data_IF_412098736985
#
_entry.id   IF_412098736985
#
_cell.length_a   1.000
_cell.length_b   1.000
_cell.length_c   1.000
_cell.angle_alpha   90.00
_cell.angle_beta   90.00
_cell.angle_gamma   90.00
#
_symmetry.space_group_name_H-M   'P 1'
#
loop_
_entity.id
_entity.type
_entity.pdbx_description
1 polymer ?
#
# COMPACT_ATOMS: atom_id res chain seq x y z
N UNK A 1 15.41 15.00 -8.54
CA UNK A 1 15.39 14.04 -7.99
C UNK A 1 16.26 12.76 -8.66
N UNK A 2 16.70 11.52 -7.32
CA UNK A 2 17.32 10.78 -8.20
C UNK A 2 16.58 9.33 -9.26
N UNK A 3 17.36 9.04 -10.18
CA UNK A 3 16.64 8.67 -11.03
C UNK A 3 16.19 6.86 -10.56
N UNK A 4 15.31 6.57 -10.46
CA UNK A 4 14.88 4.91 -9.87
C UNK A 4 15.51 3.96 -10.79
N UNK A 5 16.57 3.55 -9.68
CA UNK A 5 17.04 2.32 -10.17
C UNK A 5 15.93 1.39 -10.51
N UNK A 6 16.19 0.24 -11.47
CA UNK A 6 15.12 -0.87 -11.72
C UNK A 6 16.01 -2.50 -11.43
N UNK A 7 15.57 -3.07 -10.44
CA UNK A 7 16.61 -4.54 -10.58
C UNK A 7 15.90 -5.19 -11.51
N UNK A 8 16.53 -6.18 -11.77
CA UNK A 8 16.49 -7.67 -12.52
C UNK A 8 15.97 -7.17 -13.71
N UNK A 9 16.81 -6.58 -14.68
CA UNK A 9 16.77 -6.01 -16.35
C UNK A 9 17.08 -6.72 -16.88
N UNK A 10 16.31 -7.53 -17.48
CA UNK A 10 16.96 -8.40 -19.02
C UNK A 10 16.46 -8.01 -20.43
N UNK A 11 16.55 -9.20 -21.23
CA UNK A 11 16.22 -8.59 -22.66
C UNK A 11 14.40 -8.42 -22.47
N UNK A 12 13.56 -9.64 -21.95
CA UNK A 12 12.27 -9.34 -22.05
C UNK A 12 11.58 -7.96 -21.56
N UNK A 13 12.34 -7.84 -20.37
CA UNK A 13 11.25 -6.35 -19.67
C UNK A 13 11.97 -4.78 -20.09
N UNK A 14 13.25 -5.24 -20.81
CA UNK A 14 14.21 -3.86 -21.09
C UNK A 14 13.10 -2.97 -21.62
N UNK A 15 12.39 -2.99 -22.49
CA UNK A 15 12.13 -2.06 -23.68
C UNK A 15 10.79 -1.28 -22.64
N UNK A 16 9.82 -1.97 -21.57
CA UNK A 16 9.29 -1.61 -20.58
C UNK A 16 9.53 -0.64 -19.62
N UNK A 17 10.88 -0.92 -19.23
CA UNK A 17 11.53 -0.09 -18.76
C UNK A 17 12.33 1.30 -19.40
N UNK A 18 12.34 1.20 -20.76
CA UNK A 18 12.50 2.51 -21.39
C UNK A 18 11.48 3.04 -21.18
N UNK A 19 10.47 2.71 -21.87
CA UNK A 19 8.90 2.85 -21.91
C UNK A 19 8.55 3.59 -20.72
N UNK A 20 8.38 3.22 -19.91
CA UNK A 20 8.35 3.81 -18.06
C UNK A 20 9.08 5.14 -18.36
N UNK A 21 10.42 5.43 -18.23
CA UNK A 21 11.20 6.25 -17.92
C UNK A 21 10.89 7.16 -18.50
N UNK A 22 10.18 7.33 -19.81
CA UNK A 22 9.61 8.67 -20.70
C UNK A 22 7.95 8.98 -20.18
N UNK A 23 7.89 8.19 -19.15
CA UNK A 23 6.31 8.71 -19.00
C UNK A 23 6.25 9.88 -17.73
N UNK A 24 4.92 10.06 -17.81
CA UNK A 24 5.04 11.46 -16.69
C UNK A 24 4.98 10.51 -15.11
N UNK A 25 4.17 9.22 -15.21
CA UNK A 25 4.51 8.31 -13.64
C UNK A 25 6.13 8.15 -13.38
N UNK A 26 6.56 8.07 -14.37
CA UNK A 26 7.73 8.11 -13.73
C UNK A 26 8.97 8.98 -12.43
N UNK A 27 7.73 10.13 -13.02
CA UNK A 27 8.48 11.37 -11.88
C UNK A 27 6.96 11.34 -10.62
N UNK A 28 6.76 10.69 -10.27
CA UNK A 28 5.31 11.14 -9.30
C UNK A 28 5.65 12.43 -7.88
N UNK A 29 4.79 13.15 -7.78
CA UNK A 29 4.41 13.88 -7.51
C UNK A 29 4.50 13.16 -6.07
N UNK A 30 5.08 14.07 -4.87
CA UNK A 30 5.39 13.92 -3.35
C UNK A 30 4.03 13.21 -3.24
N UNK A 31 4.01 11.99 -2.18
CA UNK A 31 2.43 12.07 -1.21
C UNK A 31 2.19 12.81 -0.26
N UNK A 32 3.07 13.66 0.58
CA UNK A 32 2.89 14.84 1.60
C UNK A 32 2.18 15.87 0.65
N UNK A 33 2.61 16.42 -0.70
CA UNK A 33 1.52 17.56 -1.32
C UNK A 33 0.49 17.01 -2.18
N UNK A 34 -0.03 15.72 -2.12
CA UNK A 34 -1.02 15.18 -2.48
C UNK A 34 -2.58 15.54 -1.43
N UNK A 35 -3.66 16.60 -2.21
CA UNK A 35 -4.83 17.09 -1.63
C UNK A 35 -5.76 15.76 -1.99
N UNK A 36 -6.36 15.16 -1.56
CA UNK A 36 -7.09 13.70 -1.40
C UNK A 36 -8.28 14.51 -1.86
N UNK A 37 -8.64 15.52 -1.74
CA UNK A 37 -10.40 16.41 -2.25
C UNK A 37 -10.33 16.38 -3.57
N UNK A 38 -9.45 16.38 -4.10
CA UNK A 38 -9.03 16.15 -5.61
C UNK A 38 -9.51 15.24 -6.82
N UNK A 39 -9.66 14.12 -5.62
CA UNK A 39 -9.75 12.59 -6.31
C UNK A 39 -10.54 11.76 -6.11
N UNK A 40 -11.10 11.12 -6.85
CA UNK A 40 -12.33 10.32 -6.37
C UNK A 40 -12.14 8.71 -5.41
N UNK A 41 -11.33 8.36 -6.42
CA UNK A 41 -10.99 7.00 -5.39
C UNK A 41 -9.33 6.99 -5.35
N UNK A 42 -8.96 6.21 -4.48
CA UNK A 42 -7.81 5.37 -4.04
C UNK A 42 -7.35 4.45 -4.87
N UNK A 43 -6.30 4.28 -5.26
CA UNK A 43 -5.48 2.88 -5.67
C UNK A 43 -4.20 2.78 -5.40
N UNK A 44 -4.27 1.44 -4.69
CA UNK A 44 -2.67 0.92 -4.22
C UNK A 44 -2.47 -0.14 -4.67
N UNK A 45 -1.69 -0.02 -5.92
CA UNK A 45 -0.80 -1.37 -6.24
C UNK A 45 -0.47 -2.03 -5.69
N UNK A 46 -0.13 -3.41 -5.92
CA UNK A 46 0.72 -4.66 -5.46
C UNK A 46 2.01 -3.87 -5.19
N UNK A 47 2.46 -3.60 -4.11
CA UNK A 47 3.99 -2.69 -4.01
C UNK A 47 4.47 -3.42 -2.60
N UNK A 48 5.68 -4.23 -2.50
CA UNK A 48 6.16 -5.02 -1.56
C UNK A 48 7.00 -3.64 -0.53
N UNK A 49 7.00 -2.78 -1.18
CA UNK A 49 7.94 -1.73 -0.55
C UNK A 49 6.90 -0.93 0.61
N UNK A 50 5.43 -1.24 0.38
CA UNK A 50 4.45 -0.32 1.24
C UNK A 50 4.86 -1.06 2.82
N UNK A 51 5.07 -2.10 3.19
CA UNK A 51 5.03 -3.03 4.35
C UNK A 51 6.34 -1.94 5.40
N UNK A 52 7.10 -1.08 4.27
CA UNK A 52 8.61 -0.69 5.08
C UNK A 52 7.89 1.04 5.21
N UNK A 53 7.38 1.83 3.91
CA UNK A 53 7.21 2.96 3.99
C UNK A 53 6.20 3.42 4.07
N UNK A 54 4.69 2.92 3.37
CA UNK A 54 3.53 3.41 3.52
C UNK A 54 2.97 2.55 4.74
N UNK A 55 3.09 1.72 5.30
CA UNK A 55 2.36 0.99 6.41
C UNK A 55 2.43 2.23 7.97
N UNK A 56 3.29 2.96 7.63
CA UNK A 56 3.39 3.92 9.04
C UNK A 56 3.98 5.45 8.42
N UNK A 57 3.42 5.54 7.36
CA UNK A 57 3.18 6.92 6.54
C UNK A 57 2.06 7.45 6.72
N UNK A 58 1.96 8.77 7.99
CA UNK A 58 1.42 10.13 8.03
C UNK A 58 0.75 10.46 7.16
N UNK A 59 0.91 10.87 6.27
CA UNK A 59 0.68 11.33 4.99
C UNK A 59 -0.42 10.39 4.09
N UNK A 60 -0.15 9.33 4.07
CA UNK A 60 -1.22 8.44 4.00
C UNK A 60 -2.24 7.99 4.54
N UNK A 61 -2.04 8.28 5.94
CA UNK A 61 -3.10 8.12 6.92
C UNK A 61 -4.09 9.38 6.87
N UNK A 62 -3.59 10.54 6.79
CA UNK A 62 -4.34 11.83 6.26
C UNK A 62 -5.18 11.41 4.92
N UNK A 63 -4.83 10.75 3.65
CA UNK A 63 -5.51 10.81 2.68
C UNK A 63 -6.59 9.71 3.07
N UNK A 64 -6.44 8.32 3.44
CA UNK A 64 -7.00 7.01 3.48
C UNK A 64 -8.31 8.27 4.78
N UNK A 65 -8.34 8.51 5.93
CA UNK A 65 -8.89 9.53 7.16
C UNK A 65 -9.50 10.05 5.83
N UNK A 66 -9.09 10.72 4.72
CA UNK A 66 -10.21 11.31 4.49
C UNK A 66 -11.18 10.80 3.54
N UNK A 67 -10.53 9.82 2.50
CA UNK A 67 -11.47 9.45 1.29
C UNK A 67 -12.59 8.29 2.42
N UNK A 68 -12.10 8.07 3.41
CA UNK A 68 -13.27 7.20 4.41
C UNK A 68 -14.39 8.08 5.18
N UNK A 69 -13.97 9.79 5.56
CA UNK A 69 -15.06 10.66 5.80
C UNK A 69 -15.94 10.80 4.70
N UNK A 70 -15.57 11.13 3.66
CA UNK A 70 -16.18 10.96 2.50
C UNK A 70 -16.95 10.15 1.45
N UNK A 71 -16.42 9.03 2.16
CA UNK A 71 -17.29 7.56 1.47
C UNK A 71 -16.62 7.54 0.35
N UNK A 72 -15.64 7.89 -0.24
CA UNK A 72 -14.77 7.30 -1.32
C UNK A 72 -14.05 5.69 -1.26
N UNK A 73 -13.94 5.41 -2.55
CA UNK A 73 -13.63 4.29 -2.57
C UNK A 73 -11.71 4.33 -2.59
N UNK A 74 -11.49 3.22 -1.79
CA UNK A 74 -10.14 2.85 -1.81
C UNK A 74 -9.94 1.38 -2.45
N UNK A 75 -9.37 1.41 -2.92
CA UNK A 75 -8.58 -0.26 -3.60
C UNK A 75 -7.52 -0.59 -3.19
N UNK A 76 -7.03 -1.47 -2.22
CA UNK A 76 -5.62 -1.85 -1.96
C UNK A 76 -5.25 -3.21 -2.40
N UNK A 77 -4.48 -3.51 -3.51
CA UNK A 77 -4.34 -5.03 -3.59
C UNK A 77 -2.87 -5.35 -3.16
N UNK A 78 -2.73 -6.58 -2.95
CA UNK A 78 -1.24 -7.29 -2.61
C UNK A 78 -0.68 -6.85 -1.43
N UNK A 79 0.44 -6.24 -1.79
CA UNK A 79 1.53 -5.97 -0.39
C UNK A 79 1.17 -4.00 -0.25
N UNK A 80 -0.06 -4.04 -1.21
CA UNK A 80 -0.43 -2.57 -1.03
C UNK A 80 -1.57 -2.45 0.19
N UNK A 81 -2.07 -3.84 0.47
CA UNK A 81 -2.91 -3.62 1.90
C UNK A 81 -2.34 -3.30 2.77
N UNK A 82 -1.11 -3.44 3.50
CA UNK A 82 -0.02 -2.83 4.14
C UNK A 82 -0.17 -1.58 4.47
N UNK A 83 -0.58 -0.75 3.39
CA UNK A 83 -0.22 0.94 3.59
C UNK A 83 -1.52 1.01 3.60
N UNK A 84 -2.98 0.33 4.16
CA UNK A 84 -3.42 0.63 4.86
C UNK A 84 -3.70 1.03 6.51
N UNK A 85 -2.45 0.07 7.17
CA UNK A 85 -2.45 -0.35 8.52
C UNK A 85 -2.13 0.79 8.89
N UNK A 86 -1.32 2.33 8.42
CA UNK A 86 -0.79 3.67 8.70
C UNK A 86 -2.10 4.44 9.42
N UNK A 87 -3.59 4.12 8.91
CA UNK A 87 -4.98 4.59 9.27
C UNK A 87 -5.26 4.29 10.68
N UNK A 88 -4.87 5.29 11.73
CA UNK A 88 -5.62 4.87 13.41
C UNK A 88 -6.35 6.17 13.22
N UNK A 89 -7.27 6.41 14.51
CA UNK A 89 -7.93 7.02 15.20
C UNK A 89 -7.30 7.88 16.41
N UNK A 90 -7.91 8.55 16.86
CA UNK A 90 -7.15 9.23 18.08
C UNK A 90 -7.05 7.94 19.00
N UNK A 91 -8.07 7.41 19.20
CA UNK A 91 -8.07 6.29 20.62
C UNK A 91 -7.29 5.13 20.11
N UNK A 92 -6.05 5.35 18.90
CA UNK A 92 -5.45 4.37 18.21
C UNK A 92 -6.46 2.82 17.36
N UNK A 93 -7.59 3.28 17.67
CA UNK A 93 -8.55 2.02 16.63
C UNK A 93 -8.20 2.23 15.46
N UNK A 94 -7.87 0.96 14.53
CA UNK A 94 -7.75 0.77 13.27
C UNK A 94 -9.14 1.65 12.52
N UNK A 95 -8.77 2.63 11.61
CA UNK A 95 -9.97 2.99 10.68
C UNK A 95 -10.84 2.41 9.62
N UNK A 96 -10.56 0.92 9.58
CA UNK A 96 -11.10 -0.32 8.58
C UNK A 96 -11.69 -1.30 9.91
N UNK A 97 -11.89 -0.92 11.16
CA UNK A 97 -12.30 -2.05 12.12
C UNK A 97 -13.65 -2.38 11.41
N UNK A 98 -13.50 -3.66 11.68
CA UNK A 98 -15.10 -4.69 11.27
C UNK A 98 -15.46 -4.39 9.44
N UNK A 99 -14.08 -4.35 9.07
CA UNK A 99 -14.14 -4.34 7.57
C UNK A 99 -13.78 -5.91 7.13
N UNK A 100 -14.28 -6.26 5.81
CA UNK A 100 -13.64 -7.57 5.19
C UNK A 100 -12.49 -7.47 4.66
N UNK A 101 -11.64 -7.77 4.85
CA UNK A 101 -9.80 -7.00 4.09
C UNK A 101 -9.49 -8.56 3.56
N UNK A 102 -9.04 -8.58 2.14
CA UNK A 102 -8.20 -9.43 2.00
C UNK A 102 -6.30 -8.83 1.55
N UNK A 103 -5.49 -9.83 1.39
CA UNK A 103 -3.97 -9.45 0.90
C UNK A 103 -3.38 -11.04 0.69
N UNK A 104 -2.31 -10.71 0.87
CA UNK A 104 -1.26 -11.64 0.88
C UNK A 104 -1.77 -12.61 2.32
N UNK A 105 -2.16 -13.76 2.30
CA UNK A 105 -2.21 -14.38 3.55
C UNK A 105 -0.99 -14.87 3.77
N UNK A 106 -0.67 -15.01 4.90
CA UNK A 106 0.36 -15.92 6.00
C UNK A 106 0.76 -17.11 5.46
N UNK A 107 -0.17 -18.02 5.11
CA UNK A 107 0.21 -19.33 3.63
C UNK A 107 0.85 -19.28 2.17
N UNK A 108 0.43 -17.98 1.70
CA UNK A 108 1.47 -17.83 1.10
C UNK A 108 2.51 -16.79 1.50
N UNK A 109 2.73 -16.42 2.34
CA UNK A 109 3.98 -15.57 2.64
C UNK A 109 5.03 -16.33 3.28
N UNK A 110 4.58 -17.64 4.20
CA UNK A 110 5.89 -18.64 4.52
C UNK A 110 6.49 -19.14 3.61
N UNK A 111 6.45 -18.92 2.10
CA UNK A 111 6.99 -19.94 1.48
C UNK A 111 8.02 -18.91 0.82
N UNK A 112 7.90 -17.54 0.84
CA UNK A 112 8.39 -16.24 -0.14
C UNK A 112 9.83 -16.20 0.78
N UNK A 113 11.17 -16.21 -0.04
CA UNK A 113 12.15 -15.63 0.50
C UNK A 113 12.16 -14.59 1.37
N UNK A 114 12.29 -14.20 2.11
CA UNK A 114 12.23 -13.37 3.12
C UNK A 114 10.87 -13.18 4.50
N UNK A 115 10.09 -14.14 4.41
CA UNK A 115 9.35 -14.05 5.61
C UNK A 115 9.76 -13.56 6.73
N UNK A 116 10.94 -13.93 7.21
CA UNK A 116 11.35 -13.93 8.68
C UNK A 116 11.92 -12.54 8.52
N UNK A 117 12.04 -11.66 7.75
CA UNK A 117 11.95 -10.67 7.37
C UNK A 117 11.13 -9.30 7.70
N UNK A 118 9.45 -9.95 7.31
CA UNK A 118 8.95 -8.89 7.06
C UNK A 118 8.52 -8.37 8.06
N UNK A 119 7.95 -6.33 8.21
CA UNK A 119 8.08 -5.67 9.58
C UNK A 119 6.66 -5.80 9.92
N UNK A 120 5.95 -6.28 9.01
CA UNK A 120 4.26 -6.26 9.20
C UNK A 120 3.58 -7.96 8.48
N UNK A 121 2.85 -8.79 8.79
CA UNK A 121 2.31 -9.71 8.57
C UNK A 121 0.94 -9.01 8.54
N UNK A 122 0.43 -8.56 7.45
CA UNK A 122 -1.02 -8.01 6.88
C UNK A 122 -2.01 -8.87 7.38
N UNK A 123 -1.99 -10.28 7.51
CA UNK A 123 -3.17 -10.88 7.99
C UNK A 123 -3.16 -10.84 9.17
N UNK A 124 -2.23 -11.16 10.49
CA UNK A 124 -2.03 -10.87 11.55
C UNK A 124 -3.04 -9.39 12.48
N UNK A 125 -2.18 -8.42 11.77
CA UNK A 125 -2.41 -7.13 11.87
C UNK A 125 -4.07 -6.55 11.67
N UNK A 126 -4.60 -7.31 10.36
CA UNK A 126 -6.34 -7.20 10.04
C UNK A 126 -6.92 -8.45 11.33
N UNK A 127 -6.33 -9.04 11.54
CA UNK A 127 -7.71 -9.82 12.94
C UNK A 127 -7.47 -9.05 13.75
N UNK A 128 -6.07 -9.07 14.25
CA UNK A 128 -5.68 -8.23 15.64
C UNK A 128 -6.69 -6.98 16.07
N UNK A 129 -6.33 -5.77 15.03
CA UNK A 129 -7.31 -4.41 14.36
C UNK A 129 -8.69 -4.94 14.70
N UNK A 130 -8.99 -5.78 14.66
CA UNK A 130 -10.82 -6.15 14.50
C UNK A 130 -11.65 -6.46 13.56
N UNK A 131 -10.70 -6.47 12.34
CA UNK A 131 -11.43 -6.48 11.23
C UNK A 131 -11.41 -8.27 10.54
N UNK A 132 -11.75 -8.74 9.26
CA UNK A 132 -12.08 -9.63 9.20
C UNK A 132 -11.61 -9.66 7.74
N UNK A 133 -9.75 -10.81 8.10
CA UNK A 133 -9.46 -11.27 6.91
C UNK A 133 -10.17 -12.63 6.27
N UNK A 134 -10.21 -12.16 5.19
CA UNK A 134 -10.62 -13.09 4.32
C UNK A 134 -9.41 -13.50 2.94
N UNK A 135 -8.65 -14.42 2.72
CA UNK A 135 -7.98 -14.75 1.72
C UNK A 135 -8.35 -16.35 0.82
#
# INVERSE_FOLDING_TARGET
GKTMDFVDVNESNARWVQDFRLKAYASPAKLESIDGARYHALLIPSCPGALADLASSGSLARILQHFRSESKPICAVGHGVAALCCATNEDRSWVFQGYSVTGPSVYELIRAPGFARLPLIVEDFVKDAGAIFSG
#
